data_IF_943280561962
#
_entry.id   IF_943280561962
#
_cell.length_a   1.000
_cell.length_b   1.000
_cell.length_c   1.000
_cell.angle_alpha   90.00
_cell.angle_beta   90.00
_cell.angle_gamma   90.00
#
_symmetry.space_group_name_H-M   'P 1'
#
loop_
_entity.id
_entity.type
_entity.pdbx_description
1 polymer ?
#
# COMPACT_ATOMS: atom_id res chain seq x y z
N UNK A 1 36.51 -8.38 -20.84
CA UNK A 1 36.63 -9.64 -20.96
C UNK A 1 35.90 -11.13 -20.20
N UNK A 2 35.30 -11.43 -21.15
CA UNK A 2 33.93 -12.60 -20.42
C UNK A 2 35.17 -13.55 -20.18
N UNK A 3 34.91 -14.40 -19.29
CA UNK A 3 36.10 -15.44 -19.19
C UNK A 3 35.14 -16.50 -19.75
N UNK A 4 36.33 -17.82 -19.88
CA UNK A 4 35.96 -19.17 -20.45
C UNK A 4 34.78 -19.71 -19.67
N UNK A 5 34.60 -19.58 -18.40
CA UNK A 5 33.62 -19.98 -18.22
C UNK A 5 32.13 -19.36 -18.37
N UNK A 6 32.26 -18.20 -18.19
CA UNK A 6 30.83 -17.08 -18.91
C UNK A 6 30.57 -17.70 -20.60
N UNK A 7 31.37 -18.14 -21.32
CA UNK A 7 31.25 -18.06 -22.53
C UNK A 7 30.34 -19.26 -23.06
N UNK A 8 30.82 -20.57 -22.33
CA UNK A 8 30.66 -21.64 -21.97
C UNK A 8 29.37 -22.03 -21.24
N UNK A 9 29.07 -20.98 -20.54
CA UNK A 9 27.67 -20.99 -19.65
C UNK A 9 26.75 -20.42 -20.21
N UNK A 10 27.19 -19.45 -21.39
CA UNK A 10 26.22 -18.57 -22.03
C UNK A 10 25.63 -19.37 -23.40
N UNK A 11 26.31 -19.78 -24.01
CA UNK A 11 26.26 -21.11 -24.77
C UNK A 11 25.15 -22.32 -24.66
N UNK A 12 25.71 -22.81 -23.51
CA UNK A 12 24.71 -23.71 -23.02
C UNK A 12 23.10 -23.07 -22.81
N UNK A 13 23.19 -22.14 -22.28
CA UNK A 13 21.79 -21.36 -21.93
C UNK A 13 20.97 -20.78 -23.12
N UNK A 14 21.83 -20.64 -24.28
CA UNK A 14 21.50 -19.99 -25.83
C UNK A 14 20.90 -21.26 -25.95
N UNK A 15 21.39 -22.37 -26.16
CA UNK A 15 20.38 -23.70 -26.16
C UNK A 15 19.52 -24.18 -26.07
N UNK A 16 19.31 -23.88 -24.32
CA UNK A 16 17.61 -23.81 -23.58
C UNK A 16 16.91 -23.24 -23.90
N UNK A 17 17.26 -21.64 -24.50
CA UNK A 17 16.55 -20.24 -24.20
C UNK A 17 16.26 -20.14 -25.98
N UNK A 18 15.71 -20.91 -26.48
CA UNK A 18 15.21 -20.54 -27.82
C UNK A 18 14.46 -19.75 -28.71
N UNK A 19 13.67 -19.32 -27.47
CA UNK A 19 12.09 -18.26 -27.57
C UNK A 19 11.59 -19.11 -28.59
N UNK A 20 10.36 -18.57 -28.94
CA UNK A 20 9.14 -19.03 -29.17
C UNK A 20 9.60 -19.32 -30.60
N UNK A 21 9.74 -20.61 -31.37
CA UNK A 21 10.47 -20.41 -32.89
C UNK A 21 9.04 -20.80 -33.73
N UNK A 22 7.69 -21.00 -33.50
CA UNK A 22 6.64 -21.45 -34.21
C UNK A 22 5.96 -20.50 -34.21
N UNK A 23 4.78 -20.23 -35.14
CA UNK A 23 4.24 -18.99 -35.43
C UNK A 23 3.32 -18.85 -34.46
N UNK A 24 2.79 -20.09 -33.88
CA UNK A 24 1.81 -19.47 -32.84
C UNK A 24 2.59 -19.50 -31.62
N UNK A 25 3.36 -20.02 -31.11
CA UNK A 25 4.73 -19.19 -30.34
C UNK A 25 4.73 -18.27 -30.01
N UNK A 26 5.19 -17.56 -31.38
CA UNK A 26 5.26 -16.23 -31.88
C UNK A 26 3.89 -15.18 -31.49
N UNK A 27 2.92 -15.81 -31.96
CA UNK A 27 1.62 -14.99 -31.99
C UNK A 27 1.14 -14.94 -29.98
N UNK A 28 0.98 -16.68 -29.17
CA UNK A 28 0.98 -16.03 -27.63
C UNK A 28 1.91 -15.51 -27.39
N UNK A 29 3.61 -14.92 -27.65
CA UNK A 29 4.59 -13.88 -26.63
C UNK A 29 4.38 -12.76 -27.31
N UNK A 30 3.57 -12.50 -28.54
CA UNK A 30 2.91 -11.43 -29.18
C UNK A 30 1.16 -10.50 -28.22
N UNK A 31 0.81 -11.87 -28.16
CA UNK A 31 -0.73 -11.52 -27.07
C UNK A 31 0.04 -11.36 -25.63
N UNK A 32 1.02 -11.73 -24.99
CA UNK A 32 1.34 -11.26 -23.78
C UNK A 32 1.72 -10.11 -23.48
N UNK A 33 2.73 -9.66 -24.93
CA UNK A 33 3.05 -8.07 -25.23
C UNK A 33 1.82 -7.45 -25.17
N UNK A 34 0.95 -7.95 -25.94
CA UNK A 34 -0.64 -6.40 -26.21
C UNK A 34 -1.07 -6.53 -25.01
N UNK A 35 -1.01 -7.85 -23.85
CA UNK A 35 -1.94 -7.75 -22.83
C UNK A 35 -1.54 -6.94 -21.80
N UNK A 36 -0.16 -6.73 -21.34
CA UNK A 36 0.36 -6.40 -19.92
C UNK A 36 0.49 -4.78 -20.33
N UNK A 37 0.48 -4.28 -22.06
CA UNK A 37 0.45 -2.97 -22.14
C UNK A 37 2.16 -2.12 -21.65
N UNK A 38 2.64 -2.81 -20.95
CA UNK A 38 4.43 -2.30 -20.72
C UNK A 38 4.91 -2.70 -22.57
N UNK A 39 4.96 -3.53 -22.64
CA UNK A 39 5.49 -3.90 -24.34
C UNK A 39 4.55 -3.61 -25.38
N UNK A 40 3.58 -3.25 -25.49
CA UNK A 40 2.78 -2.20 -26.27
C UNK A 40 3.66 -1.88 -27.07
N UNK A 41 2.91 -2.03 -28.84
CA UNK A 41 3.64 -1.39 -29.50
C UNK A 41 2.94 0.16 -29.88
N UNK A 42 1.77 0.18 -29.00
CA UNK A 42 1.42 1.39 -28.83
C UNK A 42 2.22 2.04 -28.44
N UNK A 43 2.66 3.55 -28.70
CA UNK A 43 3.35 4.67 -27.70
C UNK A 43 2.55 5.14 -26.73
N UNK A 44 1.52 5.28 -27.00
CA UNK A 44 0.56 6.10 -26.24
C UNK A 44 -1.01 5.10 -25.67
N UNK A 45 -1.50 4.49 -24.06
CA UNK A 45 -2.62 3.98 -23.80
C UNK A 45 -3.76 5.02 -23.79
N UNK A 46 -5.23 4.44 -23.40
CA UNK A 46 -6.19 5.48 -23.61
C UNK A 46 -6.08 6.01 -22.75
N UNK A 47 -5.97 6.06 -21.83
CA UNK A 47 -5.36 6.86 -20.13
C UNK A 47 -4.20 8.06 -20.22
N UNK A 48 -3.08 7.53 -21.09
CA UNK A 48 -2.19 8.77 -21.26
C UNK A 48 -2.25 9.65 -21.99
N UNK A 49 -1.46 10.70 -21.54
CA UNK A 49 -1.78 12.48 -21.85
C UNK A 49 -0.56 12.33 -23.34
N UNK A 50 -0.79 12.78 -24.41
CA UNK A 50 0.38 12.95 -25.15
C UNK A 50 0.86 14.34 -25.37
N UNK A 51 0.72 15.36 -24.42
CA UNK A 51 1.31 16.28 -23.85
C UNK A 51 2.55 16.17 -22.98
N UNK A 52 1.91 15.58 -22.43
CA UNK A 52 3.05 15.13 -21.19
C UNK A 52 4.49 14.40 -21.40
N UNK A 53 4.25 13.55 -22.66
CA UNK A 53 5.36 13.18 -23.36
C UNK A 53 5.75 13.89 -24.41
N UNK A 54 4.99 14.69 -25.16
CA UNK A 54 5.45 16.36 -25.80
C UNK A 54 6.93 16.88 -25.06
N UNK A 55 6.42 17.40 -23.89
CA UNK A 55 7.08 17.89 -22.33
C UNK A 55 8.36 16.96 -22.01
N UNK A 56 8.27 15.64 -21.72
CA UNK A 56 9.45 15.26 -21.65
C UNK A 56 10.21 15.08 -23.44
N UNK A 57 9.86 14.94 -24.11
CA UNK A 57 10.51 14.83 -25.48
C UNK A 57 11.29 15.99 -25.25
N UNK A 58 10.74 17.06 -25.42
CA UNK A 58 11.34 18.18 -25.57
C UNK A 58 12.45 18.63 -24.54
N UNK A 59 11.96 18.51 -23.54
CA UNK A 59 12.95 18.84 -22.17
C UNK A 59 14.37 17.64 -22.59
N UNK A 60 13.49 16.80 -23.18
CA UNK A 60 15.28 15.80 -23.36
C UNK A 60 15.85 16.58 -24.86
N UNK A 61 15.25 17.17 -25.93
CA UNK A 61 15.74 17.55 -26.81
C UNK A 61 16.76 18.66 -26.31
N UNK A 62 16.01 19.81 -25.64
CA UNK A 62 16.82 21.22 -25.26
C UNK A 62 18.04 20.02 -24.15
N UNK A 63 18.02 19.15 -23.41
CA UNK A 63 19.13 18.76 -22.63
C UNK A 63 20.05 18.67 -23.27
N UNK A 64 20.21 17.43 -23.97
CA UNK A 64 20.88 16.76 -25.06
C UNK A 64 21.41 17.30 -26.07
N UNK A 65 21.02 18.50 -26.66
CA UNK A 65 21.50 19.66 -27.76
C UNK A 65 21.78 18.79 -29.53
N UNK A 66 20.84 17.56 -29.69
CA UNK A 66 21.09 16.77 -31.02
C UNK A 66 21.02 17.85 -32.16
N UNK A 67 22.24 16.83 -32.91
CA UNK A 67 22.28 17.82 -33.92
C UNK A 67 22.13 16.82 -35.36
N UNK A 68 20.86 17.11 -36.41
CA UNK A 68 20.75 16.34 -37.25
C UNK A 68 19.52 15.11 -36.97
N UNK A 69 19.59 14.41 -38.22
CA UNK A 69 17.86 13.52 -38.06
C UNK A 69 18.62 12.60 -36.98
N UNK A 70 19.98 12.10 -37.38
CA UNK A 70 20.70 10.82 -36.52
C UNK A 70 20.69 10.89 -34.89
N UNK A 71 20.96 11.57 -34.30
CA UNK A 71 20.87 12.36 -32.79
C UNK A 71 19.70 12.60 -32.78
N UNK A 72 18.99 13.27 -33.42
CA UNK A 72 17.09 13.12 -33.03
C UNK A 72 16.44 12.06 -33.00
N UNK A 73 16.88 11.36 -33.61
CA UNK A 73 16.28 10.19 -33.57
C UNK A 73 16.68 9.16 -32.34
N UNK A 74 17.79 9.59 -31.64
CA UNK A 74 18.45 8.81 -30.84
C UNK A 74 18.02 9.54 -29.45
N UNK A 75 17.26 10.35 -29.36
CA UNK A 75 16.96 11.57 -28.54
C UNK A 75 15.30 11.16 -28.19
N UNK A 76 14.94 10.85 -29.32
CA UNK A 76 13.66 10.41 -29.63
C UNK A 76 13.16 8.63 -28.84
N UNK A 77 14.34 7.84 -29.15
CA UNK A 77 14.52 6.46 -28.55
C UNK A 77 14.48 6.57 -26.94
N UNK A 78 15.33 7.82 -26.65
CA UNK A 78 15.83 7.55 -25.38
C UNK A 78 14.55 7.94 -24.53
N UNK A 79 13.37 9.04 -25.38
CA UNK A 79 12.17 9.21 -24.59
C UNK A 79 11.15 8.52 -24.62
N UNK A 80 11.62 7.52 -25.56
CA UNK A 80 10.52 6.74 -25.63
C UNK A 80 10.56 5.77 -24.36
N UNK A 81 11.67 4.99 -24.47
CA UNK A 81 12.38 4.43 -23.29
C UNK A 81 12.30 4.64 -22.06
N UNK A 82 12.20 5.92 -21.55
CA UNK A 82 11.77 6.56 -20.56
C UNK A 82 10.30 6.67 -20.11
N UNK A 83 9.87 6.91 -21.42
CA UNK A 83 8.12 7.20 -20.70
C UNK A 83 7.70 5.11 -20.39
N UNK A 84 8.17 4.44 -21.44
CA UNK A 84 7.99 2.95 -20.95
C UNK A 84 8.37 2.72 -19.70
N UNK A 85 9.17 3.30 -19.21
CA UNK A 85 9.86 3.00 -17.85
C UNK A 85 8.68 3.65 -16.78
N UNK A 86 8.41 4.92 -17.07
CA UNK A 86 7.30 5.53 -16.63
C UNK A 86 5.82 4.79 -15.84
N UNK A 87 5.13 3.96 -17.70
CA UNK A 87 4.20 3.32 -17.55
C UNK A 87 4.54 2.00 -16.70
N UNK A 88 5.97 1.17 -16.92
CA UNK A 88 6.05 -0.07 -15.88
C UNK A 88 5.97 0.60 -13.93
N UNK A 89 6.64 1.72 -13.85
CA UNK A 89 6.35 1.99 -12.35
C UNK A 89 4.95 2.45 -11.80
N UNK A 90 4.13 3.01 -12.63
CA UNK A 90 2.97 3.18 -12.25
C UNK A 90 1.98 2.11 -12.32
N UNK A 91 2.52 0.81 -13.12
CA UNK A 91 1.50 -0.47 -13.17
C UNK A 91 2.50 -0.97 -11.64
N UNK A 92 3.58 -1.48 -11.37
CA UNK A 92 4.04 -2.05 -10.33
C UNK A 92 3.60 -1.64 -8.99
N UNK A 93 3.36 -0.35 -8.91
CA UNK A 93 2.92 0.58 -7.76
C UNK A 93 1.80 0.61 -7.61
N UNK A 94 0.97 0.43 -8.79
CA UNK A 94 -0.79 0.04 -8.77
C UNK A 94 -0.44 -1.74 -8.35
N UNK A 95 -0.06 -2.44 -9.05
CA UNK A 95 0.12 -3.99 -8.50
C UNK A 95 0.09 -4.06 -6.96
N UNK A 96 1.06 -3.35 -6.24
CA UNK A 96 1.47 -3.65 -4.93
C UNK A 96 0.54 -2.62 -4.20
N UNK A 97 -0.29 -1.51 -4.35
CA UNK A 97 -1.20 -0.78 -3.74
C UNK A 97 -2.99 -1.72 -3.85
N UNK A 98 -3.21 -2.49 -5.04
CA UNK A 98 -3.85 -3.31 -4.94
C UNK A 98 -3.78 -4.67 -4.45
N UNK A 99 -2.36 -5.21 -4.34
CA UNK A 99 -2.14 -6.46 -3.35
C UNK A 99 -1.79 -6.26 -1.73
N UNK A 100 -2.07 -5.03 -1.45
CA UNK A 100 -1.90 -4.25 0.26
C UNK A 100 -3.32 -3.87 0.42
N UNK A 101 -4.25 -3.76 -0.38
CA UNK A 101 -5.54 -3.23 0.01
C UNK A 101 -6.48 -4.61 1.10
N UNK A 102 -6.66 -4.05 1.73
CA UNK A 102 -7.74 -4.65 3.35
C UNK A 102 -9.10 -5.15 2.71
N UNK A 103 -9.17 -4.60 1.73
CA UNK A 103 -10.53 -5.28 1.48
C UNK A 103 -10.58 -6.89 0.59
N UNK A 104 -9.42 -7.07 0.13
CA UNK A 104 -8.66 -8.40 -0.38
C UNK A 104 -9.31 -9.49 0.48
N UNK A 105 -10.01 -10.48 0.22
CA UNK A 105 -10.20 -11.54 1.45
C UNK A 105 -9.19 -12.24 1.78
N UNK A 106 -8.44 -12.31 0.82
CA UNK A 106 -6.85 -13.13 0.91
C UNK A 106 -6.41 -12.55 2.31
N UNK A 107 -6.38 -11.26 2.30
CA UNK A 107 -5.43 -10.07 3.39
C UNK A 107 -6.53 -10.33 4.47
N UNK A 108 -7.32 -10.14 4.44
CA UNK A 108 -8.70 -10.83 5.81
C UNK A 108 -8.15 -11.79 6.49
N UNK A 109 -8.41 -12.96 5.60
CA UNK A 109 -7.43 -14.39 6.19
C UNK A 109 -6.25 -14.48 6.32
N UNK A 110 -5.27 -13.58 6.19
CA UNK A 110 -4.10 -13.66 6.77
C UNK A 110 -4.02 -13.14 7.98
N UNK A 111 -4.99 -11.81 8.46
CA UNK A 111 -4.93 -11.79 9.42
C UNK A 111 -5.65 -12.25 10.44
N UNK A 112 -6.90 -13.25 9.99
CA UNK A 112 -7.55 -13.71 11.25
C UNK A 112 -7.13 -15.27 11.03
N UNK A 113 -6.33 -15.62 10.51
CA UNK A 113 -5.50 -16.77 10.69
C UNK A 113 -4.43 -16.67 11.87
N UNK A 114 -2.94 -15.30 11.36
CA UNK A 114 -2.49 -14.98 12.24
C UNK A 114 -2.86 -14.40 13.54
N UNK A 115 -3.76 -14.09 13.81
CA UNK A 115 -4.86 -14.20 15.28
C UNK A 115 -5.42 -15.38 15.51
N UNK A 116 -5.66 -16.21 15.05
CA UNK A 116 -6.04 -17.34 15.79
C UNK A 116 -7.86 -17.44 15.81
N UNK A 117 -8.02 -16.49 15.11
CA UNK A 117 -9.26 -16.14 14.88
C UNK A 117 -9.76 -17.18 14.27
N UNK A 118 -10.93 -17.97 15.16
CA UNK A 118 -11.85 -18.77 14.12
C UNK A 118 -13.34 -18.29 14.14
N UNK A 119 -14.26 -19.04 13.00
CA UNK A 119 -15.35 -18.93 12.84
C UNK A 119 -15.94 -19.06 13.77
N UNK A 120 -17.18 -18.03 14.17
CA UNK A 120 -17.51 -17.03 13.44
C UNK A 120 -17.05 -15.47 13.74
N UNK A 121 -15.94 -15.36 14.53
CA UNK A 121 -15.18 -14.28 14.61
C UNK A 121 -14.40 -13.48 13.39
N UNK A 122 -15.26 -12.95 12.63
CA UNK A 122 -14.51 -12.48 10.95
C UNK A 122 -14.25 -11.22 11.53
N UNK A 123 -13.26 -10.68 10.34
CA UNK A 123 -13.31 -9.35 10.82
C UNK A 123 -13.96 -8.35 10.32
N UNK A 124 -14.29 -7.21 10.75
CA UNK A 124 -15.43 -6.06 10.70
C UNK A 124 -14.38 -5.09 9.92
N UNK A 125 -15.37 -4.24 8.73
CA UNK A 125 -14.82 -3.41 8.58
C UNK A 125 -14.19 -1.96 9.63
N UNK A 126 -15.27 -2.12 10.55
CA UNK A 126 -15.01 -1.27 11.62
C UNK A 126 -13.24 -1.93 12.34
N UNK A 127 -12.97 -3.33 12.54
CA UNK A 127 -12.12 -3.55 13.01
C UNK A 127 -10.82 -3.16 12.48
N UNK A 128 -11.13 -2.43 10.90
CA UNK A 128 -9.81 -2.10 10.23
C UNK A 128 -9.75 -0.13 10.13
N UNK A 129 -10.58 0.03 11.10
CA UNK A 129 -10.74 1.84 10.69
C UNK A 129 -9.59 2.03 12.24
N UNK A 130 -8.46 3.16 11.50
CA UNK A 130 -7.39 4.05 12.47
C UNK A 130 -7.75 3.91 13.93
N UNK A 131 -7.12 3.91 14.45
CA UNK A 131 -7.10 4.12 16.35
C UNK A 131 -6.58 5.85 16.14
N UNK A 132 -8.00 6.36 16.38
CA UNK A 132 -7.92 8.16 16.58
C UNK A 132 -7.55 8.21 18.37
N UNK A 133 -6.81 9.59 18.41
CA UNK A 133 -6.68 10.07 19.72
C UNK A 133 -8.05 9.84 20.93
N UNK A 134 -9.02 9.88 20.41
CA UNK A 134 -10.34 9.25 20.82
C UNK A 134 -10.92 7.94 21.25
N UNK A 135 -10.41 7.48 20.30
CA UNK A 135 -10.43 5.96 20.94
C UNK A 135 -9.68 5.38 21.76
N UNK A 136 -8.11 6.36 21.98
CA UNK A 136 -7.60 5.93 23.31
C UNK A 136 -7.77 6.44 24.28
N UNK A 137 -8.45 7.29 24.51
CA UNK A 137 -9.03 8.13 25.56
C UNK A 137 -10.39 7.30 26.16
N UNK A 138 -11.47 6.95 25.15
CA UNK A 138 -12.66 6.33 25.75
C UNK A 138 -12.28 4.87 26.28
N UNK A 139 -11.02 4.29 25.45
CA UNK A 139 -10.75 2.69 26.41
C UNK A 139 -10.22 3.22 27.97
N UNK A 140 -9.26 4.29 27.84
CA UNK A 140 -9.28 4.62 29.32
C UNK A 140 -10.43 5.07 30.54
N UNK A 141 -11.17 6.10 29.54
CA UNK A 141 -12.28 6.18 30.42
C UNK A 141 -13.16 4.54 30.96
N UNK A 142 -13.69 4.13 29.97
CA UNK A 142 -14.10 2.85 29.88
C UNK A 142 -13.48 1.67 31.02
N UNK A 143 -12.15 1.24 31.06
CA UNK A 143 -11.28 1.04 32.11
C UNK A 143 -11.51 1.24 33.45
N UNK A 144 -11.11 2.59 33.53
CA UNK A 144 -11.32 3.09 34.73
C UNK A 144 -12.96 3.00 35.16
N UNK A 145 -13.97 2.97 34.73
CA UNK A 145 -15.47 2.80 35.28
C UNK A 145 -15.26 1.41 35.55
N UNK A 146 -15.02 0.36 34.56
CA UNK A 146 -14.86 -0.99 34.59
C UNK A 146 -14.09 -1.00 36.53
N UNK A 147 -13.59 -0.52 36.77
CA UNK A 147 -12.57 -0.58 38.09
C UNK A 147 -13.28 0.04 39.10
N UNK A 148 -13.94 1.33 38.96
CA UNK A 148 -14.69 1.90 39.84
C UNK A 148 -15.93 0.99 40.14
N UNK A 149 -16.80 0.02 39.35
CA UNK A 149 -17.93 -0.75 39.68
C UNK A 149 -17.37 -1.85 40.77
N UNK A 150 -16.08 -2.68 40.55
CA UNK A 150 -15.63 -3.33 41.56
C UNK A 150 -14.86 -2.18 42.94
N UNK A 151 -14.85 -1.18 42.80
CA UNK A 151 -14.53 -0.22 44.22
C UNK A 151 -15.62 0.08 44.97
N UNK A 152 -16.89 0.27 44.06
CA UNK A 152 -18.29 0.42 44.73
C UNK A 152 -18.97 -0.57 44.79
N UNK A 153 -18.83 -1.54 45.44
CA UNK A 153 -19.26 -2.74 45.55
C UNK A 153 -20.71 -2.54 46.75
N UNK A 154 -19.81 -2.08 47.58
CA UNK A 154 -20.55 -1.23 48.96
C UNK A 154 -21.88 -0.48 48.95
N UNK A 155 -21.22 0.03 48.36
CA UNK A 155 -22.16 1.53 47.90
C UNK A 155 -23.32 0.74 46.93
N UNK A 156 -22.83 0.39 45.51
CA UNK A 156 -23.85 -0.45 44.90
C UNK A 156 -25.20 -1.19 45.39
N UNK A 157 -24.09 -1.78 46.24
CA UNK A 157 -25.10 -3.15 46.81
C UNK A 157 -25.95 -2.65 47.87
N UNK A 158 -25.82 -1.34 48.55
CA UNK A 158 -26.83 -0.04 49.67
C UNK A 158 -27.76 0.29 49.11
N UNK A 159 -27.35 0.14 47.45
CA UNK A 159 -28.00 1.65 46.56
C UNK A 159 -28.16 3.23 47.46
N UNK A 160 -26.74 3.36 47.58
CA UNK A 160 -26.48 4.82 48.51
C UNK A 160 -25.21 5.76 47.67
N UNK A 161 -26.44 6.62 46.77
CA UNK A 161 -25.50 7.18 45.76
C UNK A 161 -24.95 8.35 46.41
N UNK A 162 -24.81 8.65 47.60
CA UNK A 162 -23.74 9.79 48.33
C UNK A 162 -22.43 9.09 48.23
N UNK A 163 -22.37 7.81 49.07
CA UNK A 163 -21.38 6.90 49.11
C UNK A 163 -20.69 6.56 47.91
N UNK A 164 -21.44 6.54 46.68
CA UNK A 164 -21.19 6.05 45.40
C UNK A 164 -20.27 7.29 44.85
N UNK A 165 -20.59 8.37 44.79
CA UNK A 165 -20.24 9.94 44.82
C UNK A 165 -18.71 9.73 45.09
N UNK A 166 -18.44 9.71 46.38
CA UNK A 166 -17.31 9.33 46.89
C UNK A 166 -16.36 8.04 46.31
N UNK A 167 -17.22 7.05 46.55
CA UNK A 167 -16.20 5.94 46.24
C UNK A 167 -15.93 5.28 44.85
N UNK A 168 -16.95 5.70 43.80
CA UNK A 168 -16.76 5.71 42.67
C UNK A 168 -17.09 7.04 41.64
N UNK A 169 -16.07 8.13 41.64
CA UNK A 169 -16.94 9.25 40.80
C UNK A 169 -16.75 9.23 39.26
N UNK A 170 -16.11 8.55 38.79
CA UNK A 170 -16.61 8.42 37.26
C UNK A 170 -17.93 7.67 36.84
N UNK A 171 -18.66 6.64 37.49
CA UNK A 171 -19.95 5.74 37.57
C UNK A 171 -20.89 6.90 38.13
N UNK A 172 -20.40 7.76 38.80
CA UNK A 172 -21.42 8.78 39.37
C UNK A 172 -21.77 9.39 38.44
N UNK A 173 -20.56 10.45 38.14
CA UNK A 173 -20.92 11.45 36.86
C UNK A 173 -21.54 10.49 35.63
N UNK A 174 -21.03 9.44 35.66
CA UNK A 174 -22.23 8.45 34.24
C UNK A 174 -23.58 8.36 34.49
N UNK A 175 -24.12 7.84 35.96
CA UNK A 175 -25.27 7.79 36.52
C UNK A 175 -26.08 9.20 36.34
N UNK A 176 -25.07 10.60 36.58
CA UNK A 176 -25.80 11.59 36.46
C UNK A 176 -26.20 12.00 35.09
N UNK A 177 -25.29 11.59 34.00
CA UNK A 177 -25.47 11.86 33.00
C UNK A 177 -26.52 11.17 32.33
N UNK A 178 -26.74 9.84 32.52
CA UNK A 178 -27.80 8.83 32.35
C UNK A 178 -28.74 9.63 32.61
N UNK A 179 -29.23 10.01 34.11
CA UNK A 179 -30.66 10.73 34.65
C UNK A 179 -30.85 11.57 33.61
N UNK A 180 -30.01 12.62 33.59
CA UNK A 180 -29.98 13.70 32.96
C UNK A 180 -30.59 14.22 31.42
N UNK A 181 -29.95 12.81 31.04
CA UNK A 181 -30.41 12.00 29.62
C UNK A 181 -31.70 11.96 29.13
N UNK A 182 -32.59 11.83 30.38
CA UNK A 182 -34.16 11.22 30.47
C UNK A 182 -34.56 12.45 31.53
N UNK A 183 -34.07 13.70 31.78
CA UNK A 183 -35.07 14.60 32.42
C UNK A 183 -34.76 14.21 33.66
N UNK A 184 -34.59 13.20 33.90
CA UNK A 184 -35.05 12.81 35.75
C UNK A 184 -33.83 13.28 36.77
N UNK A 185 -34.15 13.25 38.08
CA UNK A 185 -32.87 13.28 38.94
C UNK A 185 -32.34 12.03 39.30
N UNK A 186 -31.33 11.75 40.28
CA UNK A 186 -30.43 10.99 40.35
C UNK A 186 -31.52 9.64 41.12
N UNK A 187 -31.95 10.43 41.87
CA UNK A 187 -32.59 9.30 42.98
C UNK A 187 -33.92 9.13 42.11
N UNK A 188 -34.70 9.90 41.13
CA UNK A 188 -35.93 9.05 40.47
C UNK A 188 -35.42 8.48 39.59
N UNK A 189 -34.46 8.68 38.81
CA UNK A 189 -34.21 7.77 37.74
C UNK A 189 -33.26 6.40 38.59
N UNK A 190 -33.16 6.00 39.47
CA UNK A 190 -32.43 4.89 40.05
C UNK A 190 -33.53 3.94 40.74
N UNK A 191 -34.74 4.64 41.30
CA UNK A 191 -35.88 4.38 41.86
C UNK A 191 -36.43 3.63 40.39
N UNK A 192 -36.65 4.46 39.22
CA UNK A 192 -37.08 3.60 37.97
C UNK A 192 -36.47 2.84 37.29
N UNK A 193 -35.48 2.60 37.85
CA UNK A 193 -34.25 1.53 36.89
C UNK A 193 -35.04 0.02 37.34
N UNK A 194 -34.85 -0.54 36.66
CA UNK A 194 -34.66 -2.17 36.63
C UNK A 194 -33.96 -2.96 37.59
N UNK A 195 -33.89 -2.84 38.62
CA UNK A 195 -33.09 -3.71 40.02
C UNK A 195 -32.36 -2.67 40.45
N UNK A 196 -32.90 -1.44 40.06
CA UNK A 196 -32.08 -0.25 41.10
C UNK A 196 -30.52 -0.01 40.41
N UNK A 197 -30.18 0.63 41.56
CA UNK A 197 -28.42 1.08 41.49
C UNK A 197 -27.61 0.11 41.03
N UNK A 198 -27.70 -0.86 41.63
CA UNK A 198 -26.92 -1.95 41.37
C UNK A 198 -26.75 -2.60 39.50
N UNK A 199 -28.24 -2.91 39.63
CA UNK A 199 -28.52 -3.34 37.91
C UNK A 199 -28.22 -2.41 37.25
N UNK A 200 -27.92 -0.97 36.98
CA UNK A 200 -27.76 -0.21 36.09
C UNK A 200 -25.74 -0.21 36.08
N UNK A 201 -25.92 -0.21 37.12
CA UNK A 201 -23.87 -0.04 37.48
C UNK A 201 -23.72 -1.39 37.10
N UNK A 202 -24.09 -2.60 37.04
CA UNK A 202 -23.86 -4.07 36.38
C UNK A 202 -23.87 -3.66 34.75
N UNK A 203 -24.94 -3.22 34.26
CA UNK A 203 -25.20 -3.20 32.93
C UNK A 203 -23.81 -2.02 32.49
N UNK A 204 -23.32 -0.87 32.41
CA UNK A 204 -22.47 -0.31 32.36
C UNK A 204 -21.36 -0.90 32.35
N UNK A 205 -20.76 -1.69 33.42
CA UNK A 205 -19.81 -2.38 33.85
C UNK A 205 -19.59 -3.55 32.70
N UNK A 206 -20.65 -3.91 32.37
CA UNK A 206 -20.47 -5.22 31.53
C UNK A 206 -20.64 -4.10 29.55
N UNK A 207 -20.91 -3.30 29.53
CA UNK A 207 -20.83 -1.98 28.22
C UNK A 207 -19.59 -1.62 28.35
N UNK A 208 -18.76 -1.04 29.35
CA UNK A 208 -17.57 -1.19 29.53
C UNK A 208 -16.37 -2.09 29.15
N UNK A 209 -17.13 -3.32 29.16
CA UNK A 209 -15.99 -4.69 29.26
C UNK A 209 -15.63 -4.80 27.57
N UNK A 210 -17.15 -4.72 27.42
CA UNK A 210 -17.70 -4.98 25.67
C UNK A 210 -16.60 -4.52 24.88
N UNK A 211 -16.33 -2.56 25.28
CA UNK A 211 -16.36 -1.35 24.65
C UNK A 211 -14.58 -1.86 24.79
N UNK A 212 -14.01 -2.06 25.77
CA UNK A 212 -12.78 -2.15 25.91
C UNK A 212 -11.93 -3.91 24.92
N UNK A 213 -12.67 -4.24 25.09
CA UNK A 213 -12.31 -6.00 24.00
C UNK A 213 -12.29 -4.90 22.77
N UNK A 214 -13.60 -4.40 22.36
CA UNK A 214 -13.50 -3.91 21.00
C UNK A 214 -12.31 -3.41 20.28
N UNK A 215 -11.95 -2.74 21.35
CA UNK A 215 -10.57 -1.18 21.29
C UNK A 215 -9.99 -2.44 20.97
N UNK A 216 -9.32 -3.09 22.59
CA UNK A 216 -8.05 -4.07 21.69
C UNK A 216 -7.91 -4.99 20.72
N UNK A 217 -9.15 -5.16 20.75
CA UNK A 217 -9.29 -6.52 19.17
C UNK A 217 -8.82 -5.04 18.14
N UNK A 218 -9.34 -4.10 17.76
CA UNK A 218 -9.01 -3.16 16.46
C UNK A 218 -7.40 -3.17 16.50
N UNK A 219 -6.75 -2.78 17.94
CA UNK A 219 -5.03 -2.25 18.30
C UNK A 219 -4.96 -3.78 17.19
N UNK A 220 -5.07 -5.00 17.98
CA UNK A 220 -4.33 -6.16 17.47
C UNK A 220 -4.74 -6.48 15.98
N UNK A 221 -5.87 -6.58 15.76
CA UNK A 221 -6.45 -6.09 14.12
C UNK A 221 -5.28 -5.53 13.15
N UNK A 222 -4.93 -4.26 13.35
CA UNK A 222 -4.24 -3.50 12.91
C UNK A 222 -2.55 -3.81 12.96
N UNK A 223 -2.28 -3.85 14.11
CA UNK A 223 -0.71 -4.50 14.00
C UNK A 223 -0.23 -5.57 12.99
N UNK A 224 -1.43 -6.69 12.80
CA UNK A 224 -0.86 -7.34 11.56
C UNK A 224 -1.01 -7.58 10.53
N UNK A 225 -2.40 -6.46 10.47
CA UNK A 225 -2.62 -5.31 9.31
C UNK A 225 -1.81 -5.19 8.52
N UNK A 226 -1.17 -4.27 9.23
CA UNK A 226 0.34 -3.44 9.25
C UNK A 226 1.92 -4.68 8.45
N UNK A 227 1.22 -5.99 8.72
CA UNK A 227 2.76 -7.05 8.49
C UNK A 227 1.81 -7.08 7.57
N UNK A 228 0.82 -7.76 7.33
CA UNK A 228 0.02 -8.09 5.93
C UNK A 228 0.44 -6.96 4.92
N UNK A 229 0.00 -5.68 5.19
CA UNK A 229 0.44 -5.03 4.07
C UNK A 229 1.92 -4.94 3.70
N UNK A 230 2.91 -5.06 4.74
CA UNK A 230 4.51 -5.05 4.55
C UNK A 230 4.99 -6.60 3.84
N UNK A 231 4.04 -7.37 4.00
CA UNK A 231 4.56 -8.52 2.95
C UNK A 231 4.01 -8.52 1.74
N UNK A 232 2.93 -8.04 1.75
CA UNK A 232 1.75 -7.49 0.28
C UNK A 232 3.35 -6.56 -0.39
N UNK A 233 3.72 -5.90 -0.06
CA UNK A 233 4.76 -4.56 -0.38
C UNK A 233 5.84 -5.38 -0.84
N UNK A 234 6.16 -6.75 -0.76
CA UNK A 234 7.49 -7.25 -0.94
C UNK A 234 7.31 -7.97 -2.34
N UNK A 235 8.82 -7.64 -3.19
CA UNK A 235 8.73 -8.22 -4.08
C UNK A 235 9.21 -9.63 -4.72
N UNK A 236 8.43 -10.36 -3.76
CA UNK A 236 8.42 -12.39 -3.68
C UNK A 236 8.32 -12.72 -5.28
N UNK A 237 7.33 -12.36 -5.62
CA UNK A 237 6.50 -12.97 -6.91
C UNK A 237 6.61 -12.13 -8.43
N UNK A 238 7.53 -10.84 -8.40
CA UNK A 238 7.65 -9.97 -9.22
C UNK A 238 8.59 -10.31 -10.79
N UNK A 239 9.08 -11.44 -10.63
CA UNK A 239 10.43 -12.24 -12.12
C UNK A 239 9.71 -11.88 -13.42
N UNK A 240 8.20 -11.45 -13.49
CA UNK A 240 8.09 -10.81 -14.49
C UNK A 240 8.32 -9.26 -15.17
N UNK A 241 7.68 -8.46 -14.11
CA UNK A 241 8.36 -7.48 -13.99
C UNK A 241 9.60 -6.66 -14.02
N UNK A 242 10.38 -7.50 -13.09
CA UNK A 242 11.96 -7.19 -13.23
C UNK A 242 12.77 -7.77 -14.09
N UNK A 243 12.36 -8.64 -15.26
CA UNK A 243 12.73 -8.95 -16.57
C UNK A 243 12.10 -7.76 -17.46
N UNK A 244 11.08 -7.41 -17.48
CA UNK A 244 10.87 -5.95 -17.93
C UNK A 244 11.34 -5.07 -17.71
N UNK A 245 11.81 -4.52 -16.39
CA UNK A 245 12.38 -3.58 -16.19
C UNK A 245 14.16 -3.74 -16.63
N UNK A 246 14.55 -4.81 -16.53
CA UNK A 246 15.53 -5.22 -17.18
C UNK A 246 16.09 -4.69 -18.53
N UNK A 247 14.87 -5.05 -19.39
CA UNK A 247 14.99 -4.81 -20.71
C UNK A 247 14.75 -3.60 -21.39
N UNK A 248 13.91 -2.91 -20.47
CA UNK A 248 13.76 -1.33 -20.80
C UNK A 248 15.12 -0.34 -20.35
N UNK A 249 16.02 -1.22 -18.90
CA UNK A 249 17.39 -0.15 -18.98
C UNK A 249 18.25 -0.57 -19.83
N UNK A 250 17.95 -2.07 -20.34
CA UNK A 250 19.16 -2.41 -21.21
C UNK A 250 18.84 -1.52 -22.69
N UNK A 251 17.77 -1.24 -23.23
CA UNK A 251 17.16 -0.68 -24.09
C UNK A 251 17.72 1.14 -24.00
N UNK A 252 17.27 1.62 -23.12
CA UNK A 252 17.54 3.18 -22.78
C UNK A 252 19.37 2.95 -22.38
N UNK A 253 20.00 2.29 -21.79
CA UNK A 253 21.43 2.46 -21.56
C UNK A 253 22.13 2.11 -22.82
N UNK A 254 21.23 1.34 -24.15
CA UNK A 254 21.98 1.84 -25.57
C UNK A 254 21.62 2.64 -25.98
N UNK A 255 20.93 3.46 -26.03
CA UNK A 255 20.40 4.39 -26.64
C UNK A 255 21.15 5.70 -26.24
N UNK A 256 20.91 5.86 -25.22
CA UNK A 256 22.09 6.69 -24.85
C UNK A 256 23.85 6.79 -25.13
N UNK A 257 24.30 5.48 -24.89
CA UNK A 257 25.16 5.28 -25.42
C UNK A 257 25.59 5.18 -26.83
N UNK A 258 24.71 5.25 -27.74
CA UNK A 258 24.64 5.01 -29.15
C UNK A 258 24.82 6.71 -29.29
N UNK A 259 23.58 7.40 -28.66
CA UNK A 259 24.13 9.21 -28.89
C UNK A 259 25.57 9.30 -28.24
N UNK A 260 25.87 9.38 -27.40
CA UNK A 260 27.25 9.70 -27.07
C UNK A 260 28.38 9.14 -27.92
N UNK A 261 28.24 8.56 -28.94
CA UNK A 261 29.37 7.82 -29.37
C UNK A 261 28.96 8.45 -30.76
N UNK A 262 27.86 8.77 -31.45
CA UNK A 262 27.35 10.07 -32.33
C UNK A 262 27.62 11.18 -32.36
N UNK A 263 27.58 11.77 -31.09
CA UNK A 263 28.21 13.37 -30.63
C UNK A 263 29.23 13.06 -30.40
N UNK A 264 30.49 12.18 -30.11
CA UNK A 264 31.82 12.08 -30.00
C UNK A 264 32.60 12.38 -31.22
N UNK A 265 31.66 11.26 -32.42
CA UNK A 265 32.33 11.40 -33.34
C UNK A 265 31.76 12.66 -34.43
N UNK A 266 30.89 13.03 -34.05
CA UNK A 266 30.53 14.51 -34.88
C UNK A 266 31.63 15.38 -34.23
N UNK A 267 32.23 15.67 -33.27
CA UNK A 267 33.06 16.62 -32.47
C UNK A 267 34.47 16.43 -33.07
N UNK A 268 34.60 14.83 -32.85
CA UNK A 268 35.98 14.55 -33.50
C UNK A 268 36.26 15.06 -35.26
N UNK A 269 35.50 14.83 -36.06
CA UNK A 269 34.93 15.41 -37.14
C UNK A 269 34.95 16.59 -37.53
N UNK A 270 34.90 17.79 -36.19
CA UNK A 270 34.55 18.64 -36.67
C UNK A 270 36.04 19.48 -36.07
N UNK A 271 36.82 19.18 -35.49
CA UNK A 271 38.00 19.29 -35.08
C UNK A 271 39.14 18.87 -35.94
N UNK A 272 38.88 17.58 -36.62
CA UNK A 272 39.78 17.69 -37.93
C UNK A 272 39.83 18.17 -39.16
N UNK A 273 40.05 19.03 -39.19
CA UNK A 273 39.99 20.23 -40.59
C UNK A 273 40.84 19.31 -41.69
N UNK A 274 40.11 18.80 -42.67
CA UNK A 274 40.86 18.08 -43.80
C UNK A 274 42.09 18.32 -43.74
N UNK A 275 42.91 17.57 -43.89
CA UNK A 275 44.71 17.63 -44.25
C UNK A 275 44.46 17.48 -45.95
N UNK A 276 44.60 18.58 -46.26
CA UNK A 276 44.40 19.19 -47.85
C UNK A 276 45.20 17.82 -48.61
N UNK A 277 44.55 17.45 -49.76
CA UNK A 277 45.44 16.56 -50.85
C UNK A 277 45.97 17.80 -51.84
N UNK A 278 46.74 18.31 -51.49
CA UNK A 278 47.58 19.01 -52.40
C UNK A 278 48.66 17.37 -53.47
#
# INVERSE_FOLDING_TARGET
>A
MTTEKQLTANRKNAHKSTGPSTAQGKAKASGNARRHGVLSTRLFLEDENPEEFRLLFDGMRASLAPVGDLELLLVEKIAVSTWRQHRFVRAETASIELGRSLDMPSNRRQIERALGMAYPQEIRNQDLWPVSEDDVAMVEYWRELGKEFGQAYVALSAGNTERLEQDAPLLYSRLASDANAKGLEVADFVAGYEGGLFAWAKKKATDASSEVRTHERRIAVLEVAALVKGQQSAPINQQLLARYQTALDNELYRAIRALREAQEWRLKTIDSPAQGVE
#
